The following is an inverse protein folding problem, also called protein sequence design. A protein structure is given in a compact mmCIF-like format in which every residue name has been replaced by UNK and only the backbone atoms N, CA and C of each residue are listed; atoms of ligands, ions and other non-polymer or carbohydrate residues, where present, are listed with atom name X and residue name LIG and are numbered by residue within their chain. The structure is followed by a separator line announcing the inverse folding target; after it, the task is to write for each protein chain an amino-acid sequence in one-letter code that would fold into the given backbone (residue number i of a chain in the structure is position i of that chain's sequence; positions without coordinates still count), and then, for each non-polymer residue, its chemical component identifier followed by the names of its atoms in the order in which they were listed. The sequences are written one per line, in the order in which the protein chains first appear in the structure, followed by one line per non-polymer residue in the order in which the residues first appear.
data_IF_430864634739
#
_entry.id   IF_430864634739
#
_cell.length_a   1.000
_cell.length_b   1.000
_cell.length_c   1.000
_cell.angle_alpha   90.00
_cell.angle_beta   90.00
_cell.angle_gamma   90.00
#
_symmetry.space_group_name_H-M   'P 1'
#
loop_
_entity.id
_entity.type
_entity.pdbx_description
1 polymer ?
#
# COMPACT_ATOMS: atom_id res chain seq x y z
N UNK A 1 32.68 -5.75 3.71
CA UNK A 1 31.45 -5.71 2.13
C UNK A 1 31.30 -4.23 1.78
N UNK A 2 31.50 -4.84 0.36
CA UNK A 2 31.78 -3.32 -0.27
C UNK A 2 30.60 -2.83 -0.90
N UNK A 3 30.21 -1.69 -1.17
CA UNK A 3 28.90 -0.74 -1.64
C UNK A 3 28.52 -1.93 -2.52
N UNK A 4 28.76 -1.97 -3.67
CA UNK A 4 27.88 -2.68 -4.59
C UNK A 4 27.34 -3.98 -4.21
N UNK A 5 28.19 -5.00 -3.15
CA UNK A 5 27.80 -5.82 -2.71
C UNK A 5 26.73 -5.81 -1.52
N UNK A 6 26.69 -4.41 -0.78
CA UNK A 6 25.97 -4.13 0.16
C UNK A 6 24.34 -3.86 -0.85
N UNK A 7 24.42 -3.48 -2.06
CA UNK A 7 23.14 -2.70 -2.59
C UNK A 7 22.52 -4.31 -3.07
N UNK A 8 23.23 -4.97 -3.80
CA UNK A 8 22.85 -6.42 -4.65
C UNK A 8 22.24 -7.32 -3.27
N UNK A 9 22.46 -7.43 -1.99
CA UNK A 9 21.99 -7.94 -0.81
C UNK A 9 20.25 -7.21 -0.42
N UNK A 10 20.61 -5.76 -0.44
CA UNK A 10 19.26 -4.95 -0.04
C UNK A 10 18.04 -5.70 -1.15
N UNK A 11 18.61 -5.67 -2.41
CA UNK A 11 17.55 -5.97 -3.68
C UNK A 11 17.00 -7.56 -3.21
N UNK A 12 17.81 -8.42 -3.05
CA UNK A 12 17.47 -9.50 -2.83
C UNK A 12 16.47 -9.66 -1.87
N UNK A 13 17.07 -9.24 -0.76
CA UNK A 13 16.14 -9.52 0.54
C UNK A 13 14.60 -8.74 0.26
N UNK A 14 14.65 -7.58 -0.52
CA UNK A 14 13.57 -6.90 -1.05
C UNK A 14 12.54 -7.92 -2.10
N UNK A 15 13.30 -8.78 -2.56
CA UNK A 15 13.02 -9.50 -3.68
C UNK A 15 12.30 -10.83 -2.42
N UNK A 16 13.18 -11.17 -2.00
CA UNK A 16 12.38 -12.68 -1.02
C UNK A 16 11.57 -12.42 -0.72
N UNK A 17 11.54 -11.38 0.32
CA UNK A 17 10.33 -10.47 1.32
C UNK A 17 9.24 -10.21 0.37
N UNK A 18 8.85 -10.10 -1.13
CA UNK A 18 7.80 -9.56 -1.90
C UNK A 18 7.31 -11.26 -2.03
N UNK A 19 8.25 -12.16 -2.82
CA UNK A 19 8.06 -13.28 -2.69
C UNK A 19 7.21 -14.15 -1.98
N UNK A 20 7.43 -14.06 -0.83
CA UNK A 20 7.07 -14.61 0.36
C UNK A 20 6.34 -13.81 0.66
N UNK A 21 5.30 -12.67 0.63
CA UNK A 21 3.95 -11.91 1.06
C UNK A 21 3.11 -12.60 -0.34
N UNK A 22 3.82 -12.87 -1.26
CA UNK A 22 2.59 -12.79 -2.57
C UNK A 22 2.27 -14.06 -1.95
N UNK A 23 2.47 -15.04 -1.26
CA UNK A 23 2.15 -16.60 -1.60
C UNK A 23 1.25 -16.17 -0.39
N UNK A 24 1.22 -15.23 0.82
CA UNK A 24 0.13 -15.04 1.73
C UNK A 24 -0.93 -14.19 2.16
N UNK A 25 -0.55 -12.86 1.31
CA UNK A 25 -1.17 -11.55 1.88
C UNK A 25 -2.43 -11.20 0.87
N UNK A 26 -2.55 -12.02 -0.72
CA UNK A 26 -3.54 -11.89 -1.40
C UNK A 26 -4.70 -12.12 -0.98
N UNK A 27 -5.43 -13.28 0.37
CA UNK A 27 -6.43 -13.14 0.59
C UNK A 27 -6.49 -12.42 1.57
N UNK A 28 -5.53 -11.53 1.97
CA UNK A 28 -6.02 -10.90 3.06
C UNK A 28 -6.06 -9.03 2.26
N UNK A 29 -5.31 -8.62 1.32
CA UNK A 29 -5.13 -7.71 0.89
C UNK A 29 -6.73 -7.62 -0.10
N UNK A 30 -7.39 -8.82 -0.81
CA UNK A 30 -8.77 -8.81 -1.52
C UNK A 30 -9.54 -8.49 -0.07
N UNK A 31 -9.23 -9.05 0.88
CA UNK A 31 -10.61 -8.97 2.19
C UNK A 31 -10.50 -7.41 2.42
N UNK A 32 -9.49 -6.73 2.64
CA UNK A 32 -9.07 -5.47 2.97
C UNK A 32 -9.73 -4.47 2.37
N UNK A 33 -9.56 -4.95 0.62
CA UNK A 33 -9.99 -4.08 -0.46
C UNK A 33 -11.54 -3.95 -0.09
N UNK A 34 -12.57 -5.26 -0.12
CA UNK A 34 -13.54 -5.46 -0.31
C UNK A 34 -14.25 -4.72 0.88
N UNK A 35 -13.66 -4.63 2.17
CA UNK A 35 -14.25 -3.64 3.68
C UNK A 35 -14.23 -2.27 3.06
N UNK A 36 -12.92 -1.80 2.63
CA UNK A 36 -12.66 -0.14 2.19
C UNK A 36 -13.47 -0.07 1.03
N UNK A 37 -14.18 -0.98 -0.06
CA UNK A 37 -15.13 -0.30 -1.10
C UNK A 37 -16.44 -0.65 -0.05
N UNK A 38 -16.78 -1.25 0.32
CA UNK A 38 -17.72 -1.55 1.19
C UNK A 38 -18.16 -0.18 1.93
N UNK A 39 -16.89 0.67 2.58
CA UNK A 39 -17.30 1.58 3.81
C UNK A 39 -17.93 3.29 2.56
N UNK A 40 -16.66 2.78 1.32
CA UNK A 40 -16.83 4.10 0.70
C UNK A 40 -18.66 4.02 -0.08
N UNK A 41 -19.24 2.81 0.09
CA UNK A 41 -20.15 2.72 -1.19
C UNK A 41 -21.55 3.11 -0.16
N UNK A 42 -21.16 3.10 0.99
CA UNK A 42 -21.83 3.40 2.44
C UNK A 42 -21.82 5.11 2.42
N UNK A 43 -21.42 5.68 2.24
CA UNK A 43 -20.57 7.40 2.65
C UNK A 43 -20.08 7.30 3.17
N UNK A 44 -19.18 6.15 3.55
CA UNK A 44 -18.00 6.46 4.87
C UNK A 44 -16.90 7.05 4.34
N UNK A 45 -15.67 6.89 5.01
CA UNK A 45 -14.64 7.82 4.49
C UNK A 45 -13.30 6.81 5.34
N UNK A 46 -12.14 7.06 4.31
CA UNK A 46 -10.72 6.47 5.27
C UNK A 46 -10.10 7.21 5.67
N UNK A 47 -9.50 6.66 7.16
CA UNK A 47 -8.67 7.34 7.85
C UNK A 47 -7.27 6.66 7.87
N UNK A 48 -6.18 7.19 7.48
CA UNK A 48 -5.22 6.05 7.45
C UNK A 48 -4.16 6.92 8.81
N UNK A 49 -3.23 6.30 8.87
CA UNK A 49 -2.58 6.92 10.16
C UNK A 49 -1.03 6.18 10.04
N UNK A 50 0.19 6.59 10.55
CA UNK A 50 1.51 5.79 10.96
C UNK A 50 2.48 6.80 11.15
N UNK A 51 3.42 6.21 11.49
CA UNK A 51 4.73 6.53 11.95
C UNK A 51 5.92 6.93 11.39
N UNK A 52 6.79 7.56 11.21
CA UNK A 52 7.99 8.09 10.13
C UNK A 52 8.02 7.16 9.08
N UNK A 53 8.62 6.53 8.34
CA UNK A 53 8.04 5.87 7.14
C UNK A 53 6.74 5.95 6.93
N UNK A 54 5.83 5.09 7.71
CA UNK A 54 4.74 4.31 7.59
C UNK A 54 3.50 5.80 7.18
N UNK A 55 4.12 6.76 8.16
CA UNK A 55 3.24 8.20 8.37
C UNK A 55 3.56 8.32 6.65
N UNK A 56 4.67 8.67 6.03
CA UNK A 56 4.45 8.88 4.34
C UNK A 56 3.46 7.79 3.20
N UNK A 57 3.28 6.91 4.16
CA UNK A 57 2.71 5.59 3.23
C UNK A 57 0.99 5.94 3.29
N UNK A 58 0.72 6.46 4.82
CA UNK A 58 -0.60 7.19 4.81
C UNK A 58 -1.07 8.14 4.18
N UNK A 59 -0.64 8.94 4.28
CA UNK A 59 -0.16 10.31 3.23
C UNK A 59 -0.40 9.70 1.79
N UNK A 60 0.25 8.90 1.02
CA UNK A 60 0.41 8.04 -0.18
C UNK A 60 -1.16 8.11 -0.39
N UNK A 61 -1.66 6.75 0.08
CA UNK A 61 -2.58 6.09 0.85
C UNK A 61 -3.82 7.43 0.49
N UNK A 62 -3.63 8.40 1.66
CA UNK A 62 -4.71 9.27 0.89
C UNK A 62 -5.13 10.21 0.04
N UNK A 63 -3.60 10.43 -0.47
CA UNK A 63 -3.56 11.67 -2.01
C UNK A 63 -4.27 10.47 -2.97
N UNK A 64 -4.17 9.39 -3.00
CA UNK A 64 -4.60 8.17 -3.84
C UNK A 64 -5.90 8.21 -4.12
N UNK A 65 -6.35 8.44 -2.74
CA UNK A 65 -7.85 8.24 -2.88
C UNK A 65 -8.62 9.67 -3.34
N UNK A 66 -7.75 10.95 -2.70
CA UNK A 66 -8.91 12.65 -2.69
C UNK A 66 -8.33 12.90 -4.10
N UNK A 67 -7.34 12.88 -4.87
CA UNK A 67 -6.94 12.78 -5.78
C UNK A 67 -7.10 11.71 -6.94
N UNK A 68 -6.25 10.97 -7.47
CA UNK A 68 -6.48 10.00 -8.36
C UNK A 68 -5.26 9.07 -8.15
N UNK A 69 -5.58 7.58 -8.97
CA UNK A 69 -4.37 6.49 -9.01
C UNK A 69 -4.66 6.23 -10.17
N UNK A 70 -4.67 5.25 -10.95
CA UNK A 70 -4.22 5.11 -12.71
C UNK A 70 -5.58 5.82 -13.04
N UNK A 71 -6.49 5.71 -12.61
CA UNK A 71 -8.20 5.89 -13.39
C UNK A 71 -8.19 7.04 -13.01
N UNK A 72 -8.73 8.23 -14.54
CA UNK A 72 -9.43 8.66 -13.98
C UNK A 72 -10.94 8.98 -13.63
N UNK A 73 -11.20 9.15 -12.08
CA UNK A 73 -12.81 9.23 -11.61
C UNK A 73 -12.52 10.33 -10.40
N UNK A 74 -13.44 10.74 -9.84
CA UNK A 74 -14.03 11.80 -8.76
C UNK A 74 -13.30 11.55 -7.42
N UNK A 75 -13.08 12.66 -6.63
CA UNK A 75 -12.40 12.26 -5.32
C UNK A 75 -13.05 11.36 -5.01
N UNK A 76 -12.55 10.62 -3.96
CA UNK A 76 -13.11 9.14 -2.84
C UNK A 76 -12.97 10.33 -1.58
N UNK A 77 -14.05 10.01 -0.83
CA UNK A 77 -13.61 10.74 0.82
C UNK A 77 -13.33 9.90 1.34
#
# INVERSE_FOLDING_TARGET
MDMQSRIRQLFQASIDTKQQAMDVLAPHIEQASQVMVNALLNEGKMLSCGNGGSAGDAQHFSSELLNRFERERPSLP
#
